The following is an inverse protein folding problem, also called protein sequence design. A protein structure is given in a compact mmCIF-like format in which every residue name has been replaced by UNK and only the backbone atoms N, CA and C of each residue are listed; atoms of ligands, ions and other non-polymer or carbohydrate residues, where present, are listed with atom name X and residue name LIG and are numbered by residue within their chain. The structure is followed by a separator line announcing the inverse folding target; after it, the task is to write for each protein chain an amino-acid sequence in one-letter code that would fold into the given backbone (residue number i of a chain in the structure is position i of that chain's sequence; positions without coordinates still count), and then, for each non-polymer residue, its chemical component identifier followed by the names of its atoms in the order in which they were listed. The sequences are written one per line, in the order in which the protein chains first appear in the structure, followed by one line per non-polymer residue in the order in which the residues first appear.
data_IF_856866283407
#
_entry.id   IF_856866283407
#
_cell.length_a   1.000
_cell.length_b   1.000
_cell.length_c   1.000
_cell.angle_alpha   90.00
_cell.angle_beta   90.00
_cell.angle_gamma   90.00
#
_symmetry.space_group_name_H-M   'P 1'
#
loop_
_entity.id
_entity.type
_entity.pdbx_description
1 polymer ?
#
# COMPACT_ATOMS: atom_id res chain seq x y z
N UNK A 1 27.02 -3.30 -6.40
CA UNK A 1 26.40 -1.80 -6.11
C UNK A 1 24.87 -1.77 -7.24
N UNK A 2 23.97 -1.66 -6.41
CA UNK A 2 22.68 -1.70 -6.75
C UNK A 2 21.97 -0.31 -7.51
N UNK A 3 21.79 -0.11 -8.89
CA UNK A 3 21.45 0.45 -9.56
C UNK A 3 19.63 0.67 -9.63
N UNK A 4 19.23 1.71 -9.19
CA UNK A 4 17.79 2.34 -9.15
C UNK A 4 17.28 1.99 -10.76
N UNK A 5 15.90 0.74 -10.53
CA UNK A 5 15.13 0.74 -11.77
C UNK A 5 13.54 0.96 -10.80
N UNK A 6 13.02 1.75 -12.02
CA UNK A 6 11.63 2.17 -11.11
C UNK A 6 10.49 0.39 -10.82
N UNK A 7 9.89 0.49 -9.68
CA UNK A 7 9.32 -0.91 -9.36
C UNK A 7 8.18 -1.38 -10.86
N UNK A 8 8.41 -2.46 -10.50
CA UNK A 8 8.10 -3.36 -11.57
C UNK A 8 7.99 -4.65 -11.07
N UNK A 9 6.66 -5.43 -10.43
CA UNK A 9 6.89 -6.43 -9.80
C UNK A 9 6.84 -7.44 -10.25
N UNK A 10 7.89 -8.38 -9.71
CA UNK A 10 8.42 -9.93 -10.11
C UNK A 10 7.55 -10.62 -9.54
N UNK A 11 6.70 -11.68 -10.50
CA UNK A 11 5.30 -12.74 -10.41
C UNK A 11 5.74 -14.15 -9.91
N UNK A 12 5.88 -14.32 -8.99
CA UNK A 12 5.82 -16.11 -8.37
C UNK A 12 4.53 -16.47 -8.36
N UNK A 13 4.44 -17.48 -9.38
CA UNK A 13 2.97 -18.51 -9.04
C UNK A 13 3.33 -18.98 -8.27
N UNK A 14 1.79 -19.51 -6.69
CA UNK A 14 2.44 -20.46 -5.74
C UNK A 14 1.37 -21.56 -6.30
N UNK A 15 0.98 -21.74 -8.01
CA UNK A 15 -0.39 -23.26 -8.06
C UNK A 15 0.05 -24.39 -8.44
N UNK A 16 2.01 -24.39 -8.38
CA UNK A 16 1.96 -25.65 -8.48
C UNK A 16 2.02 -26.33 -7.54
N UNK A 17 3.12 -27.61 -7.41
CA UNK A 17 2.95 -28.57 -6.32
C UNK A 17 3.79 -28.05 -5.17
N UNK A 18 4.64 -27.61 -5.97
CA UNK A 18 6.09 -26.47 -4.92
C UNK A 18 5.80 -25.29 -4.13
N UNK A 19 4.95 -24.72 -5.15
CA UNK A 19 3.81 -23.35 -4.48
C UNK A 19 3.00 -24.05 -3.38
N UNK A 20 2.30 -25.02 -3.47
CA UNK A 20 1.43 -25.73 -2.06
C UNK A 20 2.09 -25.92 -1.44
N UNK A 21 3.38 -26.88 -1.42
CA UNK A 21 4.42 -27.15 -0.51
C UNK A 21 4.47 -25.93 0.65
N UNK A 22 5.19 -25.03 -0.15
CA UNK A 22 5.67 -23.31 0.38
C UNK A 22 4.38 -22.91 1.60
N UNK A 23 3.03 -23.21 0.68
CA UNK A 23 1.38 -22.55 1.94
C UNK A 23 1.22 -23.86 2.48
N UNK A 24 1.76 -25.17 2.53
CA UNK A 24 1.44 -26.05 4.08
C UNK A 24 2.72 -25.80 4.88
N UNK A 25 3.88 -25.25 4.45
CA UNK A 25 5.27 -25.03 5.56
C UNK A 25 4.46 -23.27 6.12
N UNK A 26 4.11 -22.58 5.71
CA UNK A 26 3.62 -21.07 6.31
C UNK A 26 2.44 -21.94 7.21
N UNK A 27 1.47 -22.58 6.89
CA UNK A 27 0.15 -22.94 7.57
C UNK A 27 0.60 -23.79 8.81
N UNK A 28 1.73 -24.47 8.73
CA UNK A 28 2.23 -25.12 9.88
C UNK A 28 3.16 -24.42 10.85
N UNK A 29 3.96 -23.86 10.27
CA UNK A 29 4.50 -22.35 11.16
C UNK A 29 3.68 -21.43 12.13
N UNK A 30 2.40 -20.69 11.11
CA UNK A 30 1.71 -20.27 11.64
C UNK A 30 1.06 -20.74 13.22
N UNK A 31 0.52 -22.34 12.96
CA UNK A 31 -0.15 -23.21 14.03
C UNK A 31 0.81 -23.06 15.62
N UNK A 32 2.25 -23.44 15.28
CA UNK A 32 3.04 -23.15 16.51
C UNK A 32 3.20 -21.87 16.74
N UNK A 33 3.30 -20.43 16.14
CA UNK A 33 3.96 -19.74 15.84
C UNK A 33 2.96 -18.33 16.06
N UNK A 34 2.04 -18.48 16.33
CA UNK A 34 0.65 -17.77 16.06
C UNK A 34 1.26 -16.37 17.38
N UNK A 35 1.27 -14.66 16.93
CA UNK A 35 1.49 -13.96 17.57
C UNK A 35 -0.45 -13.79 18.16
N UNK A 36 -0.41 -14.12 19.55
CA UNK A 36 -1.67 -13.98 19.85
C UNK A 36 -2.30 -12.85 20.54
N UNK A 37 -0.98 -12.20 20.98
CA UNK A 37 -1.05 -10.97 22.33
C UNK A 37 -0.39 -9.54 20.91
N UNK A 38 -0.75 -8.51 21.99
CA UNK A 38 -0.24 -7.36 21.39
C UNK A 38 -1.10 -6.29 20.66
N UNK A 39 -1.48 -5.33 20.70
CA UNK A 39 -2.60 -4.23 20.14
C UNK A 39 -2.44 -4.07 18.75
N UNK A 40 -1.41 -4.06 17.91
CA UNK A 40 -0.98 -3.84 16.14
C UNK A 40 -0.87 -5.44 15.86
N UNK A 41 -1.29 -6.34 16.41
CA UNK A 41 -1.35 -7.82 15.70
C UNK A 41 -1.75 -7.79 14.14
N UNK A 42 -1.23 -8.56 13.07
CA UNK A 42 -2.55 -8.86 12.24
C UNK A 42 -3.15 -9.88 12.66
N UNK A 43 -4.31 -10.32 11.70
CA UNK A 43 -5.26 -11.76 12.20
C UNK A 43 -4.26 -12.98 11.70
N UNK A 44 -4.90 -13.75 11.82
CA UNK A 44 -3.59 -14.96 11.35
C UNK A 44 -3.53 -15.92 9.96
N UNK A 45 -4.55 -15.02 9.31
CA UNK A 45 -4.47 -15.04 8.12
C UNK A 45 -3.25 -13.96 7.47
N UNK A 46 -3.77 -12.44 7.79
CA UNK A 46 -2.49 -11.94 7.77
C UNK A 46 -0.97 -12.43 7.92
N UNK A 47 -0.79 -12.65 9.31
CA UNK A 47 0.41 -13.34 10.03
C UNK A 47 1.58 -14.33 9.18
N UNK A 48 0.37 -15.46 8.32
CA UNK A 48 0.32 -16.30 7.73
C UNK A 48 0.68 -15.68 6.21
N UNK A 49 0.19 -14.73 5.12
CA UNK A 49 0.72 -14.07 4.64
C UNK A 49 2.12 -13.63 4.74
N UNK A 50 2.34 -12.93 6.17
CA UNK A 50 3.97 -12.32 6.24
C UNK A 50 5.32 -13.89 6.13
N UNK A 51 4.47 -14.53 6.63
CA UNK A 51 5.53 -16.28 6.78
C UNK A 51 5.38 -17.20 5.73
N UNK A 52 3.77 -16.82 4.57
CA UNK A 52 4.20 -17.08 3.00
C UNK A 52 5.25 -16.69 2.56
N UNK A 53 5.48 -15.36 2.42
CA UNK A 53 6.17 -14.50 1.86
C UNK A 53 7.78 -14.35 2.29
N UNK A 54 8.06 -14.71 3.27
CA UNK A 54 9.24 -15.40 3.73
C UNK A 54 10.15 -16.37 3.45
N UNK A 55 8.99 -17.55 3.69
CA UNK A 55 9.54 -18.87 3.04
C UNK A 55 9.75 -18.67 1.58
N UNK A 56 8.81 -17.84 0.69
CA UNK A 56 8.92 -17.90 -0.88
C UNK A 56 10.33 -17.32 -1.07
N UNK A 57 10.84 -15.89 -0.29
CA UNK A 57 12.08 -15.30 -0.45
C UNK A 57 12.99 -16.97 0.01
N UNK A 58 13.28 -17.09 1.03
CA UNK A 58 13.82 -18.30 1.62
C UNK A 58 14.36 -19.53 0.75
N UNK A 59 12.99 -19.98 0.36
CA UNK A 59 13.35 -20.95 -0.60
C UNK A 59 13.99 -20.37 -2.04
N UNK A 60 13.47 -19.11 -2.65
CA UNK A 60 14.08 -18.53 -3.70
C UNK A 60 15.74 -18.59 -3.61
N UNK A 61 16.58 -17.93 -2.14
CA UNK A 61 17.76 -17.98 -2.00
C UNK A 61 18.33 -18.99 -1.71
N UNK A 62 18.11 -20.50 -1.74
CA UNK A 62 18.31 -21.56 -0.76
C UNK A 62 18.44 -21.56 1.21
N UNK A 63 18.10 -20.33 1.41
CA UNK A 63 18.60 -20.58 2.54
C UNK A 63 17.74 -21.30 3.52
N UNK A 64 18.49 -21.18 4.80
CA UNK A 64 17.37 -22.43 5.74
C UNK A 64 16.34 -22.23 5.91
N UNK A 65 15.35 -23.11 6.16
CA UNK A 65 13.88 -22.61 6.60
C UNK A 65 14.24 -21.84 8.29
N UNK A 66 13.06 -21.30 8.24
CA UNK A 66 12.84 -20.67 9.54
C UNK A 66 13.04 -20.91 10.87
N UNK A 67 14.13 -21.04 11.77
CA UNK A 67 14.00 -21.39 13.16
C UNK A 67 13.43 -20.55 14.03
N UNK A 68 12.27 -21.12 14.92
CA UNK A 68 11.58 -20.23 15.63
C UNK A 68 12.35 -19.68 16.66
N UNK A 69 13.24 -20.40 17.43
CA UNK A 69 13.75 -20.20 18.21
C UNK A 69 15.31 -19.42 18.35
N UNK A 70 15.36 -18.99 16.81
CA UNK A 70 16.46 -18.23 16.76
C UNK A 70 15.74 -16.97 15.87
N UNK A 71 15.07 -16.75 15.56
CA UNK A 71 14.33 -15.91 14.44
C UNK A 71 13.70 -14.63 15.09
N UNK A 72 15.33 -13.89 14.41
CA UNK A 72 15.17 -12.25 14.94
C UNK A 72 13.84 -11.63 14.69
N UNK A 73 13.43 -10.75 16.05
CA UNK A 73 11.87 -10.36 15.94
C UNK A 73 11.91 -9.22 14.68
N UNK A 74 12.97 -8.33 14.95
CA UNK A 74 13.72 -7.55 13.83
C UNK A 74 13.00 -7.61 12.18
N UNK A 75 13.71 -8.46 11.98
CA UNK A 75 13.84 -9.06 10.52
C UNK A 75 13.62 -10.02 9.81
N UNK A 76 13.33 -10.66 8.54
CA UNK A 76 13.03 -11.82 8.47
C UNK A 76 14.28 -12.84 7.55
N UNK A 77 15.34 -11.67 7.06
CA UNK A 77 16.05 -12.43 6.14
C UNK A 77 17.57 -11.34 6.54
N UNK A 78 18.38 -12.01 6.20
CA UNK A 78 19.94 -11.09 6.62
C UNK A 78 20.67 -12.09 5.19
N UNK A 79 21.23 -10.88 4.28
CA UNK A 79 21.64 -10.93 3.53
C UNK A 79 22.78 -11.06 3.43
N UNK A 80 23.94 -11.50 2.12
CA UNK A 80 25.60 -12.13 2.23
C UNK A 80 26.15 -11.12 2.67
N UNK A 81 25.70 -9.38 2.18
CA UNK A 81 25.72 -8.58 2.71
C UNK A 81 25.81 -8.00 4.03
N UNK A 82 25.39 -8.40 4.68
CA UNK A 82 25.12 -8.13 6.29
C UNK A 82 23.92 -7.36 6.42
N UNK A 83 23.26 -6.66 5.12
CA UNK A 83 22.12 -6.18 5.43
C UNK A 83 20.47 -6.71 5.61
N UNK A 84 19.76 -6.41 6.64
CA UNK A 84 18.61 -6.69 7.42
C UNK A 84 17.78 -7.15 6.80
N UNK A 85 17.15 -7.45 6.39
CA UNK A 85 15.70 -7.53 5.05
C UNK A 85 14.58 -7.80 6.19
N UNK A 86 13.45 -6.81 5.92
CA UNK A 86 12.19 -7.55 6.71
C UNK A 86 11.20 -7.34 5.06
N UNK A 87 10.31 -8.23 5.08
CA UNK A 87 9.33 -9.25 4.32
C UNK A 87 8.46 -8.75 4.73
N UNK A 88 7.94 -7.41 3.93
CA UNK A 88 6.48 -6.92 4.53
C UNK A 88 5.28 -7.39 3.21
N UNK A 89 3.99 -8.60 4.10
CA UNK A 89 3.27 -8.64 2.92
C UNK A 89 1.89 -8.42 3.28
N UNK A 90 0.87 -7.81 2.09
CA UNK A 90 -0.05 -7.98 1.74
C UNK A 90 -1.00 -8.39 1.32
N UNK A 91 -1.75 -8.74 1.71
CA UNK A 91 -2.86 -9.81 1.61
C UNK A 91 -4.19 -9.40 0.46
N UNK A 92 -4.46 -9.90 -0.35
CA UNK A 92 -6.12 -9.63 -0.75
C UNK A 92 -6.51 -10.15 -1.95
N UNK A 93 -7.71 -10.10 -2.04
CA UNK A 93 -8.05 -10.92 -3.72
C UNK A 93 -8.14 -9.75 -5.09
N UNK A 94 -7.49 -9.20 -5.35
CA UNK A 94 -7.48 -8.31 -6.47
C UNK A 94 -5.47 -8.59 -7.04
N UNK A 95 -5.63 -8.78 -7.77
CA UNK A 95 -4.35 -8.67 -7.96
C UNK A 95 -3.07 -7.62 -7.96
N UNK A 96 -2.07 -7.50 -7.74
CA UNK A 96 -1.26 -6.29 -7.59
C UNK A 96 -1.28 -5.48 -8.99
N UNK A 97 -1.71 -4.53 -8.90
CA UNK A 97 -1.75 -3.35 -10.10
C UNK A 97 -0.68 -1.94 -9.37
N UNK A 98 0.12 -1.01 -10.78
CA UNK A 98 0.26 -0.32 -9.75
C UNK A 98 -0.65 0.96 -9.58
N UNK A 99 -1.43 0.71 -10.78
CA UNK A 99 -3.23 1.86 -10.64
C UNK A 99 -3.84 1.21 -10.36
N UNK A 100 -5.36 1.63 -9.52
CA UNK A 100 -6.62 0.67 -9.11
C UNK A 100 -7.12 1.59 -9.60
N UNK A 101 -7.93 1.87 -11.00
CA UNK A 101 -9.24 2.34 -11.48
C UNK A 101 -10.40 2.37 -10.77
N UNK A 102 -10.51 4.66 -10.26
CA UNK A 102 -12.15 4.30 -9.46
C UNK A 102 -13.08 4.87 -10.58
N UNK A 103 -14.22 4.77 -10.40
CA UNK A 103 -15.50 5.15 -10.61
C UNK A 103 -15.66 6.46 -11.54
N UNK A 104 -14.56 7.32 -11.34
CA UNK A 104 -14.70 8.67 -12.24
C UNK A 104 -13.50 8.32 -13.47
N UNK A 105 -12.82 7.12 -13.31
CA UNK A 105 -11.97 6.91 -14.37
C UNK A 105 -10.88 7.42 -14.16
N UNK A 106 -10.30 7.71 -12.75
CA UNK A 106 -9.06 8.47 -12.52
C UNK A 106 -8.25 7.21 -11.87
N UNK A 107 -7.05 7.09 -12.39
CA UNK A 107 -6.23 5.73 -11.94
C UNK A 107 -6.02 6.20 -9.96
N UNK A 108 -5.60 5.22 -9.13
CA UNK A 108 -5.44 5.61 -7.69
C UNK A 108 -4.22 4.80 -7.28
N UNK A 109 -2.76 5.15 -7.19
CA UNK A 109 -1.77 4.72 -7.58
C UNK A 109 -1.66 3.64 -5.99
N UNK A 110 -0.69 2.82 -6.44
CA UNK A 110 -0.66 1.52 -5.62
C UNK A 110 0.38 1.90 -4.40
N UNK A 111 0.14 1.86 -3.15
CA UNK A 111 0.46 1.75 -1.98
C UNK A 111 1.26 0.95 -0.40
N UNK A 112 2.25 0.69 -0.02
CA UNK A 112 2.47 -0.16 1.03
C UNK A 112 2.06 0.66 2.20
N UNK A 113 1.69 -0.36 3.37
CA UNK A 113 1.29 0.45 4.55
C UNK A 113 2.43 -0.11 5.57
N UNK A 114 3.32 -0.07 6.82
CA UNK A 114 3.93 -0.33 7.66
C UNK A 114 3.27 0.28 8.65
N UNK A 115 2.94 -0.70 10.16
CA UNK A 115 2.95 -0.32 11.94
C UNK A 115 4.09 0.69 11.65
N UNK A 116 3.42 2.08 12.22
CA UNK A 116 4.21 2.91 12.56
C UNK A 116 5.25 1.99 13.83
N UNK A 117 5.15 1.49 14.59
CA UNK A 117 5.84 1.01 15.53
C UNK A 117 7.07 0.04 14.80
N UNK A 118 6.71 -0.50 13.68
CA UNK A 118 7.76 -0.99 13.08
C UNK A 118 9.25 -0.01 12.05
N UNK A 119 8.55 1.12 11.97
CA UNK A 119 9.31 2.36 11.63
C UNK A 119 10.05 3.07 12.67
N UNK A 120 9.52 3.17 13.74
CA UNK A 120 9.75 3.69 15.20
C UNK A 120 10.42 3.46 16.03
N UNK A 121 10.38 1.88 15.97
CA UNK A 121 10.93 1.24 17.45
C UNK A 121 12.21 1.28 16.55
N UNK A 122 13.30 1.43 17.64
CA UNK A 122 14.76 1.62 17.58
C UNK A 122 15.12 0.42 17.72
N UNK A 123 14.52 -0.31 18.74
CA UNK A 123 15.00 -1.90 19.24
C UNK A 123 14.59 -2.50 17.47
N UNK A 124 13.68 -1.95 16.55
CA UNK A 124 13.59 -3.21 15.60
C UNK A 124 14.37 -2.93 14.69
N UNK A 125 15.63 -3.38 14.49
CA UNK A 125 16.91 -3.62 14.09
C UNK A 125 16.98 -4.01 12.35
N UNK A 126 16.26 -3.02 11.34
CA UNK A 126 15.94 -3.92 10.43
C UNK A 126 16.49 -2.71 9.23
N UNK A 127 17.53 -3.04 8.25
CA UNK A 127 18.05 -1.66 7.42
C UNK A 127 16.95 -1.65 6.28
N UNK A 128 16.57 -2.67 5.53
CA UNK A 128 15.35 -2.41 4.32
C UNK A 128 14.17 -2.98 4.77
N UNK A 129 13.21 -2.36 4.14
CA UNK A 129 11.63 -3.71 3.51
C UNK A 129 11.73 -3.80 2.15
N UNK A 130 11.02 -5.03 2.00
CA UNK A 130 11.10 -5.88 0.91
C UNK A 130 9.85 -5.95 1.10
N UNK A 131 8.67 -5.23 -0.01
CA UNK A 131 7.65 -5.09 -0.16
C UNK A 131 7.06 -6.07 -1.35
N UNK A 132 6.14 -6.77 -0.61
CA UNK A 132 5.07 -7.71 -1.39
C UNK A 132 3.30 -8.11 -0.96
N UNK A 133 2.85 -7.98 -2.35
CA UNK A 133 1.51 -8.07 -2.57
C UNK A 133 1.35 -9.78 -2.71
N UNK A 134 0.18 -10.12 -1.83
CA UNK A 134 -0.20 -11.70 -1.91
C UNK A 134 -1.09 -11.78 -2.56
N UNK A 135 -1.55 -12.08 -4.19
CA UNK A 135 -3.04 -12.34 -4.32
C UNK A 135 -3.53 -13.77 -3.54
N UNK A 136 -4.77 -13.62 -3.59
CA UNK A 136 -5.45 -14.69 -2.48
C UNK A 136 -6.50 -15.37 -3.29
N UNK A 137 -6.84 -16.29 -3.31
CA UNK A 137 -8.63 -16.27 -3.43
C UNK A 137 -9.60 -15.77 -2.53
N UNK A 138 -10.97 -15.74 -2.86
CA UNK A 138 -11.70 -15.26 -1.67
C UNK A 138 -11.75 -16.01 -0.64
N UNK A 139 -11.65 -17.13 -0.56
CA UNK A 139 -11.56 -18.07 0.88
C UNK A 139 -9.67 -17.57 0.93
N UNK A 140 -9.47 -17.56 2.07
CA UNK A 140 -8.21 -16.52 2.27
C UNK A 140 -8.02 -17.58 2.75
N UNK A 141 -7.99 -18.95 3.27
CA UNK A 141 -7.45 -20.04 4.44
C UNK A 141 -5.76 -20.56 3.46
N UNK A 142 -4.91 -20.61 4.87
CA UNK A 142 -3.85 -21.18 4.37
C UNK A 142 -3.77 -22.80 4.65
N UNK A 143 -3.11 -23.87 4.08
CA UNK A 143 -2.88 -23.53 2.54
C UNK A 143 -3.81 -23.47 1.69
N UNK A 144 -5.17 -23.52 1.74
CA UNK A 144 -6.10 -23.78 0.51
C UNK A 144 -5.81 -24.93 -0.15
N UNK A 145 -6.02 -25.02 -1.48
CA UNK A 145 -6.48 -26.27 -2.30
C UNK A 145 -5.18 -26.28 -3.02
N UNK A 146 -5.01 -27.56 -3.85
CA UNK A 146 -4.07 -27.57 -4.97
C UNK A 146 -4.58 -26.83 -6.09
N UNK A 147 -5.83 -27.00 -6.11
CA UNK A 147 -6.88 -26.36 -7.43
C UNK A 147 -6.97 -24.90 -7.34
N UNK A 148 -6.62 -24.29 -6.43
CA UNK A 148 -7.03 -23.10 -6.45
C UNK A 148 -5.83 -22.18 -7.24
N UNK A 149 -6.17 -21.04 -7.83
CA UNK A 149 -5.06 -20.14 -8.97
C UNK A 149 -5.07 -19.10 -8.51
N UNK A 150 -5.59 -18.77 -7.70
CA UNK A 150 -4.97 -17.18 -6.84
C UNK A 150 -4.40 -17.05 -5.48
N UNK A 151 -3.32 -17.85 -5.93
CA UNK A 151 -1.89 -17.63 -5.30
C UNK A 151 -1.02 -17.47 -6.06
N UNK A 152 -0.54 -15.46 -6.37
CA UNK A 152 0.36 -14.73 -6.89
C UNK A 152 1.35 -14.29 -5.54
N UNK A 153 2.36 -14.32 -5.35
CA UNK A 153 3.02 -13.19 -4.86
C UNK A 153 4.04 -12.42 -5.81
N UNK A 154 3.77 -11.28 -5.86
CA UNK A 154 4.20 -9.89 -6.39
C UNK A 154 5.10 -9.55 -5.43
N UNK A 155 6.48 -9.52 -6.16
CA UNK A 155 7.29 -8.74 -5.26
C UNK A 155 7.79 -7.27 -5.63
N UNK A 156 7.29 -6.50 -5.46
CA UNK A 156 7.19 -5.30 -5.49
C UNK A 156 8.50 -4.20 -5.77
N UNK A 157 9.45 -4.69 -4.82
CA UNK A 157 10.40 -3.84 -4.38
C UNK A 157 11.16 -3.74 -2.90
N UNK A 158 12.25 -2.70 -3.14
CA UNK A 158 12.73 -2.20 -1.85
C UNK A 158 12.21 -1.04 -1.19
N UNK A 159 12.88 -0.75 0.03
CA UNK A 159 13.27 0.73 0.76
C UNK A 159 14.13 0.58 1.89
N UNK A 160 14.76 1.89 2.49
CA UNK A 160 14.96 1.56 3.31
C UNK A 160 14.42 1.88 4.72
N UNK A 161 14.72 1.18 5.80
CA UNK A 161 13.66 1.76 6.85
C UNK A 161 13.70 3.38 7.00
N UNK A 162 15.07 4.18 6.86
CA UNK A 162 15.13 5.51 7.75
C UNK A 162 14.12 6.20 6.38
N UNK A 163 14.07 6.03 4.83
CA UNK A 163 13.62 7.05 4.14
C UNK A 163 11.98 6.58 4.33
N UNK A 164 11.19 5.73 4.24
CA UNK A 164 9.73 5.13 4.62
C UNK A 164 9.86 6.06 6.55
N UNK A 165 10.61 6.44 7.27
CA UNK A 165 10.14 7.09 8.75
C UNK A 165 10.65 8.58 8.41
N UNK A 166 11.17 9.08 7.42
CA UNK A 166 11.28 10.51 6.77
C UNK A 166 10.13 11.09 5.62
N UNK A 167 10.03 10.23 4.99
CA UNK A 167 9.16 10.42 4.03
C UNK A 167 7.30 9.99 3.80
N UNK A 168 7.55 8.64 4.43
CA UNK A 168 6.38 7.98 4.30
C UNK A 168 5.19 8.89 5.77
N UNK A 169 3.60 8.99 5.11
CA UNK A 169 3.00 9.29 5.61
C UNK A 169 2.35 9.05 6.52
N UNK A 170 2.69 9.46 8.06
CA UNK A 170 1.74 8.81 9.19
C UNK A 170 -0.05 8.88 9.21
N UNK A 171 -0.28 7.92 9.77
CA UNK A 171 -1.70 7.70 9.38
C UNK A 171 -2.18 7.78 10.62
N UNK A 172 -3.13 8.55 11.71
CA UNK A 172 -3.34 7.54 12.84
C UNK A 172 -4.46 6.49 12.80
N UNK A 173 -4.46 5.56 13.45
CA UNK A 173 -5.70 5.10 13.45
C UNK A 173 -7.17 5.71 13.12
N UNK A 174 -7.76 4.67 12.43
CA UNK A 174 -9.38 5.27 12.36
C UNK A 174 -8.85 6.07 10.94
N UNK A 175 -7.84 6.80 10.36
CA UNK A 175 -7.60 7.30 8.68
C UNK A 175 -8.62 6.26 8.00
N UNK A 176 -8.81 7.27 6.72
CA UNK A 176 -9.82 6.51 6.07
C UNK A 176 -8.49 6.90 4.69
N UNK A 177 -8.37 5.61 3.84
CA UNK A 177 -7.70 5.27 2.52
C UNK A 177 -8.65 5.05 1.38
N UNK A 178 -8.55 5.53 0.54
CA UNK A 178 -8.83 5.05 -0.80
C UNK A 178 -7.92 4.38 -1.71
N UNK A 179 -8.22 2.93 -2.23
CA UNK A 179 -8.20 2.32 -3.49
C UNK A 179 -8.51 1.85 -4.29
N UNK A 180 -8.63 2.70 -5.45
CA UNK A 180 -9.57 2.38 -7.08
C UNK A 180 -11.16 2.40 -6.65
N UNK A 181 -11.80 1.81 -6.66
CA UNK A 181 -13.46 1.85 -6.01
C UNK A 181 -13.40 1.99 -4.52
N UNK A 182 -12.62 1.43 -3.59
CA UNK A 182 -12.92 1.37 -2.62
C UNK A 182 -12.13 2.13 -1.46
N UNK A 183 -12.99 2.06 -0.01
CA UNK A 183 -12.57 2.63 0.52
C UNK A 183 -12.13 2.21 2.30
N UNK A 184 -11.61 2.23 3.20
CA UNK A 184 -10.95 1.67 3.92
C UNK A 184 -10.64 1.88 5.11
N UNK A 185 -10.25 2.17 6.38
CA UNK A 185 -10.37 2.37 7.42
C UNK A 185 -8.72 2.16 8.27
N UNK A 186 -7.73 2.46 8.49
CA UNK A 186 -6.87 2.07 8.82
C UNK A 186 -6.99 1.62 10.64
N UNK A 187 -6.90 -0.17 10.53
CA UNK A 187 -6.99 -0.40 11.70
C UNK A 187 -6.13 -0.31 13.27
N UNK A 188 -5.09 -0.08 13.28
CA UNK A 188 -3.85 0.39 14.39
C UNK A 188 -3.13 2.12 13.33
N UNK A 189 -2.03 2.23 14.02
CA UNK A 189 -1.09 3.59 13.50
C UNK A 189 -0.31 2.99 12.29
N UNK A 190 -0.47 3.57 11.08
CA UNK A 190 0.53 3.04 9.83
C UNK A 190 1.07 3.94 9.43
N UNK A 191 2.18 3.97 8.77
CA UNK A 191 3.09 4.42 7.44
C UNK A 191 2.63 4.19 5.87
N UNK A 192 2.00 5.07 5.33
CA UNK A 192 1.92 5.15 3.81
C UNK A 192 3.28 5.30 3.30
N UNK A 193 3.11 4.43 2.14
CA UNK A 193 4.53 5.03 1.15
C UNK A 193 3.96 4.35 -0.39
N UNK A 194 4.74 4.87 -1.20
CA UNK A 194 3.64 4.74 -2.39
C UNK A 194 4.54 4.07 -3.35
N UNK A 195 3.98 3.01 -4.02
CA UNK A 195 4.92 1.93 -4.91
C UNK A 195 6.05 2.66 -6.03
N UNK A 196 5.61 3.86 -6.48
CA UNK A 196 6.18 4.54 -7.48
C UNK A 196 7.64 5.07 -6.66
N UNK A 197 7.29 5.20 -5.48
CA UNK A 197 8.71 5.91 -4.72
C UNK A 197 9.94 4.61 -3.59
N UNK A 198 9.24 3.30 -4.31
CA UNK A 198 10.77 2.53 -4.00
C UNK A 198 11.23 2.26 -4.94
N UNK A 199 12.34 1.05 -4.59
CA UNK A 199 13.48 0.52 -4.84
C UNK A 199 13.48 -0.44 -6.11
N UNK A 200 12.86 -0.39 -7.29
CA UNK A 200 12.75 -1.81 -8.14
C UNK A 200 13.61 -2.82 -8.06
N UNK A 201 13.27 -4.19 -8.38
CA UNK A 201 14.28 -5.67 -8.84
C UNK A 201 14.20 -5.88 -10.16
N UNK A 202 14.96 -5.81 -10.73
CA UNK A 202 14.73 -6.80 -12.16
C UNK A 202 14.82 -7.75 -12.09
N UNK A 203 15.22 -8.88 -11.13
CA UNK A 203 15.66 -10.06 -10.68
C UNK A 203 15.52 -9.93 -9.08
N UNK A 204 15.29 -11.37 -8.68
CA UNK A 204 15.21 -11.60 -7.43
C UNK A 204 16.74 -11.32 -6.57
N UNK A 205 17.58 -12.07 -7.41
CA UNK A 205 19.13 -12.03 -7.18
C UNK A 205 19.71 -10.88 -7.29
N UNK A 206 19.24 -9.77 -7.55
CA UNK A 206 19.48 -8.31 -7.64
C UNK A 206 19.30 -8.01 -5.55
N UNK A 207 18.50 -8.19 -4.90
CA UNK A 207 18.08 -8.78 -3.57
C UNK A 207 19.38 -8.97 -2.84
N UNK A 208 20.17 -10.10 -3.08
CA UNK A 208 21.08 -10.82 -2.22
C UNK A 208 22.64 -10.01 -2.77
N UNK A 209 22.44 -8.39 -3.58
CA UNK A 209 23.63 -7.84 -3.79
C UNK A 209 23.59 -6.42 -3.33
N UNK A 210 22.45 -6.26 -3.00
CA UNK A 210 22.24 -5.04 -1.61
C UNK A 210 22.95 -4.45 -0.53
N UNK A 211 24.17 -4.06 -0.62
CA UNK A 211 24.93 -3.36 0.48
C UNK A 211 25.06 -2.33 1.13
N UNK A 212 25.45 -2.40 2.36
CA UNK A 212 25.28 -0.89 2.89
C UNK A 212 25.23 0.26 2.54
N UNK A 213 26.29 0.34 1.36
CA UNK A 213 25.97 1.70 0.37
C UNK A 213 25.37 1.66 0.12
N UNK A 214 24.46 0.52 -0.93
CA UNK A 214 22.75 1.40 -1.26
C UNK A 214 22.13 1.26 -0.26
N UNK A 215 22.34 0.92 0.63
CA UNK A 215 21.23 1.41 1.65
C UNK A 215 21.46 3.19 2.23
N UNK A 216 22.68 3.29 2.39
CA UNK A 216 22.66 4.80 2.85
C UNK A 216 22.49 5.57 1.64
N UNK A 217 22.43 5.30 0.53
CA UNK A 217 22.09 6.10 -0.64
C UNK A 217 20.70 6.11 -0.61
N UNK A 218 20.04 5.13 -0.74
CA UNK A 218 18.16 5.25 -0.61
C UNK A 218 18.20 5.81 0.87
N UNK A 219 18.55 6.13 1.88
CA UNK A 219 18.24 6.75 2.89
C UNK A 219 18.26 7.92 2.60
N UNK A 220 19.26 8.45 2.20
CA UNK A 220 19.36 10.50 1.50
C UNK A 220 18.59 10.25 0.21
N UNK A 221 18.03 9.61 -0.72
CA UNK A 221 17.61 9.93 -1.84
C UNK A 221 15.89 10.56 -1.76
N UNK A 222 15.90 11.69 -2.14
CA UNK A 222 14.48 12.16 -2.18
C UNK A 222 13.41 11.79 -3.00
N UNK A 223 12.46 11.18 -2.53
CA UNK A 223 11.39 10.64 -2.93
C UNK A 223 10.08 11.76 -3.91
N UNK A 224 9.62 11.09 -4.01
CA UNK A 224 8.21 12.41 -4.98
C UNK A 224 6.89 11.63 -3.68
N UNK A 225 5.52 12.32 -4.18
CA UNK A 225 4.93 12.70 -3.52
C UNK A 225 4.40 11.46 -2.84
N UNK A 226 4.37 11.00 -1.59
CA UNK A 226 3.71 10.24 -1.08
C UNK A 226 1.99 10.35 -0.86
N UNK A 227 1.54 10.44 -2.16
CA UNK A 227 0.17 10.66 -1.96
C UNK A 227 -0.33 10.61 -3.01
N UNK A 228 -1.89 10.17 -3.44
CA UNK A 228 -2.32 9.66 -4.97
C UNK A 228 -2.38 10.84 -5.37
N UNK A 229 -2.68 11.07 -6.76
CA UNK A 229 -2.35 11.78 -7.47
C UNK A 229 -4.17 12.93 -7.34
N UNK A 230 -5.02 12.35 -7.08
CA UNK A 230 -6.25 12.60 -6.44
C UNK A 230 -6.40 13.51 -5.26
N UNK A 231 -5.89 12.31 -4.50
CA UNK A 231 -5.84 13.40 -2.98
C UNK A 231 -4.93 14.29 -2.99
N UNK A 232 -3.54 14.56 -3.75
CA UNK A 232 -3.03 15.89 -4.17
C UNK A 232 -3.89 17.16 -4.25
N UNK A 233 -5.01 16.59 -5.46
CA UNK A 233 -5.93 17.74 -6.08
C UNK A 233 -6.76 18.10 -5.14
N UNK A 234 -7.57 16.96 -4.32
CA UNK A 234 -8.48 17.32 -3.05
C UNK A 234 -8.65 17.93 -2.28
N UNK A 235 -6.55 17.73 -2.19
CA UNK A 235 -6.17 18.85 -0.32
C UNK A 235 -6.10 20.25 -1.28
N UNK A 236 -5.55 20.43 -2.51
CA UNK A 236 -5.70 21.74 -3.08
C UNK A 236 -7.16 22.33 -3.20
N UNK A 237 -7.73 21.39 -3.87
CA UNK A 237 -9.05 22.31 -3.54
C UNK A 237 -9.50 22.73 -1.92
N UNK A 238 -9.23 21.88 -0.78
CA UNK A 238 -9.27 22.16 0.30
C UNK A 238 -8.77 23.79 0.81
N UNK A 239 -7.55 23.29 0.41
CA UNK A 239 -6.39 24.12 0.80
C UNK A 239 -6.64 26.10 0.33
N UNK A 240 -7.31 25.68 -1.18
CA UNK A 240 -7.63 26.81 -1.94
C UNK A 240 -8.66 27.52 -0.82
N UNK A 241 -9.70 26.85 -0.47
CA UNK A 241 -11.22 27.30 0.22
C UNK A 241 -10.76 27.59 1.14
N UNK A 242 -9.62 26.97 1.53
CA UNK A 242 -9.20 27.76 3.33
C UNK A 242 -8.42 28.59 2.95
N UNK A 243 -7.86 29.56 2.08
CA UNK A 243 -7.00 30.67 1.82
C UNK A 243 -5.74 30.61 1.92
N UNK A 244 -5.38 29.23 1.90
CA UNK A 244 -3.63 28.49 2.12
C UNK A 244 -2.96 29.37 0.85
N UNK A 245 -3.79 28.10 -0.43
CA UNK A 245 -3.72 27.58 -1.53
C UNK A 245 -3.93 28.95 -2.49
N UNK A 246 -3.66 28.92 -3.65
CA UNK A 246 -3.95 29.60 -4.79
C UNK A 246 -4.14 28.91 -6.06
N UNK A 247 -5.19 29.26 -7.07
CA UNK A 247 -5.48 28.68 -8.28
C UNK A 247 -3.93 28.10 -8.89
N UNK A 248 -2.94 28.84 -9.04
CA UNK A 248 -1.70 28.74 -9.31
C UNK A 248 -1.32 27.49 -9.22
N UNK A 249 -0.91 26.92 -8.04
CA UNK A 249 -0.92 25.93 -7.51
C UNK A 249 -1.73 24.67 -7.26
N UNK A 250 -2.85 24.98 -8.04
CA UNK A 250 -3.88 23.42 -8.35
C UNK A 250 -3.09 23.20 -9.57
N UNK A 251 -3.39 24.55 -10.52
CA UNK A 251 -2.70 24.13 -11.98
C UNK A 251 -1.17 23.64 -12.09
N UNK A 252 -0.62 23.54 -11.21
CA UNK A 252 0.94 23.31 -10.94
C UNK A 252 0.42 21.50 -10.58
N UNK A 253 -0.69 21.28 -10.03
CA UNK A 253 -0.43 20.56 -9.26
C UNK A 253 -1.18 19.14 -10.06
N UNK A 254 -2.23 19.56 -11.21
CA UNK A 254 -2.71 19.15 -12.16
C UNK A 254 -1.62 18.95 -13.35
N UNK A 255 -0.65 19.57 -13.15
CA UNK A 255 0.37 19.38 -14.41
C UNK A 255 1.19 18.26 -14.34
N UNK A 256 1.55 18.62 -12.93
CA UNK A 256 2.09 16.81 -12.39
C UNK A 256 1.93 16.01 -12.35
N UNK A 257 0.48 16.06 -11.85
CA UNK A 257 -0.17 14.34 -11.86
C UNK A 257 -1.06 14.32 -13.13
N UNK A 258 -1.04 14.87 -14.34
CA UNK A 258 -1.07 14.67 -15.43
C UNK A 258 -3.04 14.45 -15.09
N UNK A 259 -3.44 14.71 -13.72
CA UNK A 259 -5.13 14.62 -13.93
C UNK A 259 -5.62 15.78 -14.51
N UNK A 260 -6.09 15.64 -16.12
CA UNK A 260 -7.30 16.46 -16.70
C UNK A 260 -8.82 16.53 -16.44
N UNK A 261 -9.32 15.32 -15.59
CA UNK A 261 -10.57 15.31 -15.31
C UNK A 261 -11.06 15.74 -14.10
N UNK A 262 -12.18 16.22 -13.82
CA UNK A 262 -12.58 16.30 -12.44
C UNK A 262 -13.05 15.45 -11.54
N UNK A 263 -11.83 15.55 -10.41
CA UNK A 263 -12.05 14.92 -9.53
C UNK A 263 -12.91 14.61 -8.11
N UNK A 264 -13.71 13.65 -8.40
CA UNK A 264 -14.89 13.66 -7.39
C UNK A 264 -14.64 13.84 -5.84
N UNK A 265 -14.90 14.49 -5.15
CA UNK A 265 -14.80 14.95 -3.60
C UNK A 265 -15.11 13.30 -3.21
N UNK A 266 -14.59 13.15 -1.34
CA UNK A 266 -14.76 11.88 -0.77
C UNK A 266 -15.95 11.58 -0.35
N UNK A 267 -16.92 12.48 -0.11
CA UNK A 267 -18.49 12.51 0.11
C UNK A 267 -19.14 12.07 -0.96
N UNK A 268 -20.26 11.43 -0.60
CA UNK A 268 -21.08 10.82 -2.03
C UNK A 268 -21.67 12.74 -2.89
N UNK A 269 -21.91 12.48 -3.76
CA UNK A 269 -22.81 13.77 -4.70
C UNK A 269 -23.49 14.44 -3.99
N UNK A 270 -24.57 13.56 -3.84
CA UNK A 270 -26.06 13.39 -3.07
C UNK A 270 -26.14 14.14 -1.75
N UNK A 271 -24.35 14.25 -0.70
CA UNK A 271 -24.38 15.02 0.13
C UNK A 271 -24.28 16.48 0.14
N UNK A 272 -24.17 16.72 -1.58
CA UNK A 272 -23.41 18.19 -1.80
C UNK A 272 -24.44 18.73 -2.41
N UNK A 273 -25.60 18.05 -2.87
CA UNK A 273 -26.62 18.61 -3.50
C UNK A 273 -27.47 18.45 -2.56
N UNK A 274 -27.65 18.03 -1.12
CA UNK A 274 -28.55 18.21 -0.14
C UNK A 274 -27.87 19.69 0.85
N UNK A 275 -26.93 20.27 0.43
CA UNK A 275 -26.40 21.24 1.32
C UNK A 275 -26.61 22.20 0.06
N UNK A 276 -26.56 22.44 -0.67
CA UNK A 276 -26.94 23.12 -1.90
C UNK A 276 -27.98 23.68 -1.61
N UNK A 277 -29.20 22.51 -1.80
CA UNK A 277 -31.15 22.63 -1.51
C UNK A 277 -31.26 23.47 -0.33
N UNK A 278 -30.43 23.16 1.06
CA UNK A 278 -30.59 23.75 1.85
C UNK A 278 -30.04 25.43 2.16
N UNK A 279 -29.14 25.52 1.48
CA UNK A 279 -28.30 26.79 0.83
C UNK A 279 -29.46 27.96 0.17
N UNK A 280 -29.56 27.17 -0.89
CA UNK A 280 -30.58 27.74 -1.75
C UNK A 280 -32.20 28.30 -1.27
N UNK A 281 -32.68 27.14 -0.46
CA UNK A 281 -34.00 28.09 0.73
C UNK A 281 -33.45 28.70 1.67
N UNK A 282 -32.33 28.74 1.53
CA UNK A 282 -32.09 30.10 2.89
C UNK A 282 -31.51 31.17 2.11
N UNK A 283 -32.18 31.60 0.47
CA UNK A 283 -31.32 32.08 -0.07
C UNK A 283 -29.99 32.24 -0.19
N UNK A 284 -28.65 31.96 0.05
CA UNK A 284 -27.31 32.21 0.09
C UNK A 284 -27.21 31.98 -0.96
N UNK A 285 -27.57 31.06 -2.08
CA UNK A 285 -26.78 30.45 -2.99
C UNK A 285 -28.50 30.94 -4.25
N UNK A 286 -27.99 30.72 -5.29
CA UNK A 286 -28.65 31.21 -6.70
C UNK A 286 -28.95 29.47 -7.29
N UNK A 287 -29.55 29.57 -8.52
CA UNK A 287 -29.73 28.76 -9.54
C UNK A 287 -28.54 28.54 -10.39
N UNK A 288 -28.33 29.35 -10.73
CA UNK A 288 -27.07 29.17 -11.38
C UNK A 288 -25.60 28.74 -10.80
N UNK A 289 -25.51 28.72 -9.28
CA UNK A 289 -24.52 27.93 -8.75
C UNK A 289 -24.98 26.79 -8.61
N UNK A 290 -26.18 26.25 -8.42
CA UNK A 290 -27.02 24.46 -8.36
C UNK A 290 -26.29 24.30 -9.77
N UNK A 291 -26.85 25.11 -11.03
CA UNK A 291 -26.14 24.69 -12.34
C UNK A 291 -25.20 24.22 -12.22
N UNK A 292 -24.32 25.77 -12.02
CA UNK A 292 -22.88 24.74 -11.81
C UNK A 292 -22.09 23.84 -11.26
N UNK A 293 -22.87 23.72 -10.07
CA UNK A 293 -22.35 22.30 -9.11
C UNK A 293 -23.06 20.84 -9.93
N UNK A 294 -24.07 20.69 -10.83
CA UNK A 294 -24.64 20.11 -11.87
C UNK A 294 -23.72 19.21 -12.57
N UNK A 295 -22.45 20.74 -13.26
CA UNK A 295 -21.40 20.27 -14.30
C UNK A 295 -20.75 19.31 -13.69
N UNK A 296 -20.25 19.48 -12.33
CA UNK A 296 -19.04 18.80 -12.00
C UNK A 296 -19.27 17.93 -10.92
N UNK A 297 -20.64 17.18 -10.55
CA UNK A 297 -21.22 16.65 -9.45
C UNK A 297 -22.47 15.80 -9.93
N UNK A 298 -22.50 14.78 -9.57
CA UNK A 298 -23.68 14.03 -10.40
C UNK A 298 -24.77 13.21 -9.55
N UNK A 299 -25.92 13.97 -9.16
CA UNK A 299 -26.95 13.21 -8.32
C UNK A 299 -27.30 12.05 -8.63
N UNK A 300 -26.95 10.91 -7.77
CA UNK A 300 -27.58 9.60 -8.27
C UNK A 300 -29.09 9.48 -7.12
N UNK A 301 -29.97 8.72 -8.26
CA UNK A 301 -30.70 8.76 -7.90
C UNK A 301 -31.80 7.82 -7.25
N UNK A 302 -32.78 7.24 -5.85
CA UNK A 302 -32.66 6.15 -5.44
C UNK A 302 -33.69 5.14 -6.32
N UNK A 303 -33.18 4.04 -6.48
CA UNK A 303 -34.04 3.41 -7.40
C UNK A 303 -34.18 1.88 -6.84
N UNK A 304 -34.91 2.05 -5.47
CA UNK A 304 -35.37 0.85 -5.02
C UNK A 304 -33.81 -0.96 -4.49
N UNK A 305 -34.12 -1.61 -4.19
CA UNK A 305 -34.14 -2.74 -3.51
C UNK A 305 -34.72 -3.71 -4.60
#
# INVERSE_FOLDING_TARGET
MYKYTNPTPIIIKLIDELGFSLRQKATEYIKENQNRTGAERGSSEEQGFGALAEIVMRNHFEMPEINPAEHPLAYDILLPTGVKVDVKCRGGSLPFKEEYLSNDEIPREAKHNFFARQVFDDNLDTDIYLLTHLETPSDRILPGTKRQRKWILYICGWVSKERVKREGVYLPRRSLTEQGNTWFTYRGQEIEFYNKNINGLKDLKELLEIDNDDVERDKSRKGDLNLTSVDAIRIAYDLIGRGVLKENHLEFIKKQTKISKIVKPILNPNQYFHLLAWLKDNKQISEEELKKASTILKEEPYEGI
#
